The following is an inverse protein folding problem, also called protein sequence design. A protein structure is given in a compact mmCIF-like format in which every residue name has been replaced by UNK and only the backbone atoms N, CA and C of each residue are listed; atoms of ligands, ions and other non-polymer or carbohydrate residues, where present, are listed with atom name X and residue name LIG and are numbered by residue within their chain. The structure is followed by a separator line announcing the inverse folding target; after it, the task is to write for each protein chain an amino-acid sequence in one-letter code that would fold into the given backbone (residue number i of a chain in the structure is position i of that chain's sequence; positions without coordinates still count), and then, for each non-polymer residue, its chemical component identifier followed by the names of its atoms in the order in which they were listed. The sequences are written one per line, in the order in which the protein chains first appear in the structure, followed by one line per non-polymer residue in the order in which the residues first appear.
data_IF_727778010839
#
_entry.id   IF_727778010839
#
_cell.length_a   1.000
_cell.length_b   1.000
_cell.length_c   1.000
_cell.angle_alpha   90.00
_cell.angle_beta   90.00
_cell.angle_gamma   90.00
#
_symmetry.space_group_name_H-M   'P 1'
#
loop_
_entity.id
_entity.type
_entity.pdbx_description
1 polymer ?
#
# COMPACT_ATOMS: atom_id res chain seq x y z
N UNK A 1 27.74 0.74 -5.73
CA UNK A 1 27.22 0.65 -7.03
C UNK A 1 26.91 -0.57 -7.65
N UNK A 2 25.63 -1.04 -7.74
CA UNK A 2 25.10 -2.63 -8.81
C UNK A 2 25.34 -2.47 -10.00
N UNK A 3 25.68 -3.42 -10.18
CA UNK A 3 25.81 -3.37 -12.16
C UNK A 3 24.67 -2.80 -12.93
N UNK A 4 23.58 -2.93 -12.25
CA UNK A 4 22.27 -2.69 -13.09
C UNK A 4 22.31 -1.18 -12.90
N UNK A 5 23.02 -0.68 -11.89
CA UNK A 5 22.66 0.92 -11.64
C UNK A 5 24.01 1.60 -12.86
N UNK A 6 24.93 0.79 -13.15
CA UNK A 6 26.07 0.86 -14.05
C UNK A 6 25.30 1.54 -14.93
N UNK A 7 24.82 -0.16 -15.41
CA UNK A 7 24.54 -0.06 -17.09
C UNK A 7 23.10 0.53 -16.89
N UNK A 8 22.78 1.13 -16.31
CA UNK A 8 21.56 2.20 -16.48
C UNK A 8 22.01 3.62 -16.48
N UNK A 9 23.17 4.29 -15.88
CA UNK A 9 23.88 5.60 -16.08
C UNK A 9 24.23 5.38 -17.33
N UNK A 10 25.20 4.32 -17.81
CA UNK A 10 25.46 4.45 -19.44
C UNK A 10 24.37 4.19 -20.60
N UNK A 11 23.42 4.14 -20.25
CA UNK A 11 22.30 4.00 -21.13
C UNK A 11 21.64 5.52 -20.95
N UNK A 12 21.48 5.85 -19.73
CA UNK A 12 21.51 7.41 -19.69
C UNK A 12 22.05 8.61 -20.01
N UNK A 13 22.72 8.35 -20.15
CA UNK A 13 24.53 8.91 -20.35
C UNK A 13 24.57 9.01 -22.29
N UNK A 14 23.85 7.87 -22.61
CA UNK A 14 23.67 7.62 -24.28
C UNK A 14 22.58 7.93 -24.78
N UNK A 15 21.41 8.02 -23.48
CA UNK A 15 20.44 9.24 -24.43
C UNK A 15 20.90 10.36 -24.40
N UNK A 16 21.04 11.19 -23.14
CA UNK A 16 21.63 12.60 -23.20
C UNK A 16 22.07 13.07 -24.64
N UNK A 17 23.33 12.03 -24.98
CA UNK A 17 23.55 12.14 -26.16
C UNK A 17 22.70 11.89 -27.52
N UNK A 18 21.51 11.69 -27.53
CA UNK A 18 20.74 11.35 -28.51
C UNK A 18 19.44 13.08 -28.27
N UNK A 19 20.09 13.77 -29.07
CA UNK A 19 20.00 14.98 -29.18
C UNK A 19 18.10 15.10 -29.27
N UNK A 20 17.33 15.74 -28.22
CA UNK A 20 16.14 16.21 -28.66
C UNK A 20 14.99 16.18 -28.24
N UNK A 21 13.96 15.97 -28.53
CA UNK A 21 12.49 16.03 -27.86
C UNK A 21 11.99 14.25 -28.00
N UNK A 22 12.67 13.57 -29.06
CA UNK A 22 12.17 12.14 -28.44
C UNK A 22 13.21 11.51 -27.76
N UNK A 23 14.38 11.48 -27.28
CA UNK A 23 14.72 10.96 -25.90
C UNK A 23 13.62 11.34 -24.47
N UNK A 24 13.36 12.77 -24.83
CA UNK A 24 12.59 13.22 -23.39
C UNK A 24 11.48 12.12 -23.13
N UNK A 25 10.57 12.14 -24.84
CA UNK A 25 9.26 11.39 -24.67
C UNK A 25 9.77 9.96 -24.34
N UNK A 26 10.79 9.78 -24.84
CA UNK A 26 10.65 8.32 -24.56
C UNK A 26 11.38 7.75 -22.87
N UNK A 27 12.13 8.37 -22.30
CA UNK A 27 12.70 8.57 -21.04
C UNK A 27 10.98 8.58 -20.26
N UNK A 28 10.09 9.48 -20.47
CA UNK A 28 8.93 9.31 -19.55
C UNK A 28 8.23 8.68 -19.80
N UNK A 29 7.61 7.99 -20.96
CA UNK A 29 7.28 6.53 -21.64
C UNK A 29 7.81 5.33 -20.11
N UNK A 30 9.11 5.10 -20.55
CA UNK A 30 9.76 4.14 -19.39
C UNK A 30 9.41 4.59 -17.88
N UNK A 31 9.81 5.85 -17.36
CA UNK A 31 9.69 6.00 -16.04
C UNK A 31 8.04 6.21 -15.49
N UNK A 32 7.10 6.68 -16.72
CA UNK A 32 5.85 6.35 -16.46
C UNK A 32 5.43 4.92 -16.40
N UNK A 33 5.74 4.16 -17.31
CA UNK A 33 5.57 2.01 -17.18
C UNK A 33 6.07 2.10 -15.82
N UNK A 34 7.41 2.15 -15.54
CA UNK A 34 8.21 1.73 -14.36
C UNK A 34 7.25 2.31 -12.70
N UNK A 35 6.87 3.45 -12.71
CA UNK A 35 6.05 3.66 -11.67
C UNK A 35 4.67 3.18 -11.69
N UNK A 36 4.32 2.86 -12.53
CA UNK A 36 2.62 2.11 -12.71
C UNK A 36 2.78 0.20 -12.59
N UNK A 37 3.76 0.10 -12.72
CA UNK A 37 4.07 -1.49 -12.90
C UNK A 37 4.43 -1.60 -11.09
N UNK A 38 5.43 -0.68 -10.50
CA UNK A 38 5.61 -0.40 -8.91
C UNK A 38 4.45 -0.02 -8.37
N UNK A 39 3.79 0.48 -8.47
CA UNK A 39 2.41 0.26 -7.97
C UNK A 39 1.75 -0.91 -8.20
N UNK A 40 1.40 -1.90 -9.22
CA UNK A 40 0.94 -3.16 -9.41
C UNK A 40 1.32 -4.08 -8.13
N UNK A 41 3.08 -4.19 -8.71
CA UNK A 41 4.15 -5.13 -7.54
C UNK A 41 3.36 -4.42 -5.89
N UNK A 42 3.58 -3.40 -5.86
CA UNK A 42 3.49 -2.82 -4.59
C UNK A 42 2.30 -3.35 -3.70
N UNK A 43 0.82 -3.09 -4.58
CA UNK A 43 -0.59 -3.34 -4.05
C UNK A 43 -0.28 -5.13 -3.68
N UNK A 44 0.44 -5.64 -5.00
CA UNK A 44 0.45 -7.40 -5.04
C UNK A 44 1.40 -7.68 -2.97
N UNK A 45 2.60 -6.45 -2.78
CA UNK A 45 3.36 -6.94 -1.72
C UNK A 45 2.65 -7.03 -0.76
N UNK A 46 2.13 -5.74 -0.84
CA UNK A 46 1.56 -5.24 0.79
C UNK A 46 0.27 -6.38 0.88
N UNK A 47 -0.49 -6.88 0.03
CA UNK A 47 -1.47 -7.75 0.13
C UNK A 47 -1.21 -9.12 0.74
N UNK A 48 0.34 -9.52 0.37
CA UNK A 48 0.55 -10.43 1.29
C UNK A 48 1.19 -9.84 2.50
N UNK A 49 1.35 -9.54 3.19
CA UNK A 49 2.26 -8.51 4.33
C UNK A 49 0.53 -8.58 5.44
N UNK A 50 -0.49 -7.90 4.83
CA UNK A 50 -1.45 -7.63 5.52
C UNK A 50 -2.93 -7.73 4.38
N UNK A 51 -3.54 -8.19 5.63
CA UNK A 51 -4.98 -8.39 5.02
C UNK A 51 -6.24 -7.77 4.94
N UNK A 52 -5.43 -6.80 3.66
CA UNK A 52 -6.68 -5.73 3.11
C UNK A 52 -6.63 -6.08 1.75
N UNK A 53 -8.08 -5.63 1.49
CA UNK A 53 -8.65 -6.11 -0.16
C UNK A 53 -7.52 -5.22 -1.09
N UNK A 54 -7.05 -5.85 -2.02
CA UNK A 54 -6.54 -5.52 -3.46
C UNK A 54 -7.03 -3.68 -3.18
N UNK A 55 -8.39 -4.01 -3.26
CA UNK A 55 -8.68 -2.38 -3.85
C UNK A 55 -8.97 -1.36 -2.99
N UNK A 56 -8.53 -1.69 -1.64
CA UNK A 56 -8.32 -0.46 -0.41
C UNK A 56 -6.67 -0.30 -0.80
N UNK A 57 -5.88 -1.19 -0.95
CA UNK A 57 -4.66 -0.91 -0.97
C UNK A 57 -4.31 -0.35 -2.50
N UNK A 58 -5.13 -0.17 -3.68
CA UNK A 58 -5.22 0.20 -5.09
C UNK A 58 -5.29 1.42 -5.06
N UNK A 59 -6.45 2.12 -4.03
CA UNK A 59 -7.07 3.47 -3.59
C UNK A 59 -5.33 4.11 -2.97
N UNK A 60 -5.61 3.81 -2.17
CA UNK A 60 -4.13 4.48 -1.00
C UNK A 60 -2.65 4.50 -1.80
N UNK A 61 -2.60 3.57 -2.95
CA UNK A 61 -1.12 3.81 -3.26
C UNK A 61 -1.04 4.47 -4.59
N UNK A 62 -0.56 5.28 -4.88
CA UNK A 62 -0.93 6.18 -5.95
C UNK A 62 0.43 6.52 -6.72
N UNK A 63 0.31 6.36 -8.03
CA UNK A 63 1.67 7.06 -9.08
C UNK A 63 1.17 8.28 -8.99
N UNK A 64 2.70 8.90 -8.44
CA UNK A 64 3.38 10.28 -8.78
C UNK A 64 2.80 11.02 -10.10
N UNK A 65 2.62 12.24 -10.73
CA UNK A 65 2.82 13.02 -11.58
C UNK A 65 4.28 12.21 -12.03
N UNK A 66 4.37 12.44 -13.13
CA UNK A 66 5.96 12.29 -13.59
C UNK A 66 6.60 14.28 -13.74
N UNK A 67 7.60 14.35 -13.20
CA UNK A 67 8.18 15.37 -12.50
C UNK A 67 9.60 16.34 -12.97
N UNK A 68 9.54 16.67 -13.36
CA UNK A 68 11.06 17.29 -14.49
C UNK A 68 11.63 17.86 -13.43
N UNK A 69 12.85 17.94 -12.40
CA UNK A 69 13.76 18.44 -11.83
C UNK A 69 14.97 18.81 -12.37
N UNK A 70 15.16 20.24 -12.24
CA UNK A 70 16.30 20.50 -13.41
C UNK A 70 16.79 19.71 -14.48
N UNK A 71 17.38 18.82 -14.49
CA UNK A 71 18.30 18.07 -15.82
C UNK A 71 17.54 16.69 -15.70
N UNK A 72 17.00 16.04 -14.84
CA UNK A 72 16.54 14.96 -14.73
C UNK A 72 14.59 14.68 -14.50
N UNK A 73 14.13 14.05 -14.35
CA UNK A 73 13.04 12.98 -14.82
C UNK A 73 12.77 12.38 -13.29
N UNK A 74 12.03 12.13 -12.36
CA UNK A 74 11.19 11.90 -11.51
C UNK A 74 9.68 11.14 -11.45
N UNK A 75 9.83 10.09 -11.09
CA UNK A 75 8.65 9.10 -11.42
C UNK A 75 8.57 8.52 -9.85
N UNK A 76 7.20 8.32 -9.92
CA UNK A 76 7.26 7.79 -8.09
C UNK A 76 6.10 7.03 -7.88
N UNK A 77 5.59 6.28 -6.83
CA UNK A 77 4.57 5.76 -6.07
C UNK A 77 4.66 6.36 -5.01
N UNK A 78 3.42 6.44 -4.31
CA UNK A 78 3.26 7.50 -3.26
C UNK A 78 1.74 6.81 -2.45
N UNK A 79 1.89 6.06 -0.73
CA UNK A 79 1.30 5.83 -0.11
C UNK A 79 0.78 6.78 0.45
N UNK A 80 -0.75 6.24 1.39
CA UNK A 80 -1.09 7.06 2.41
C UNK A 80 -0.70 6.49 3.33
N UNK A 81 -0.25 7.70 4.70
CA UNK A 81 -0.08 7.55 6.17
C UNK A 81 -0.91 7.81 7.01
N UNK A 82 -2.27 7.52 6.44
CA UNK A 82 -3.07 7.92 6.99
C UNK A 82 -3.62 6.14 8.08
N UNK A 83 -3.23 6.48 9.39
CA UNK A 83 -4.33 5.06 9.76
C UNK A 83 -4.97 4.44 9.33
N UNK A 84 -4.70 3.16 8.90
CA UNK A 84 -6.21 2.08 8.77
C UNK A 84 -7.33 1.64 10.23
N UNK A 85 -8.25 2.16 10.03
CA UNK A 85 -9.31 1.21 11.13
C UNK A 85 -9.10 0.08 10.98
N UNK A 86 -8.96 -1.01 12.10
CA UNK A 86 -8.77 -2.43 12.23
C UNK A 86 -9.97 -2.51 11.63
N UNK A 87 -11.01 -2.56 11.63
CA UNK A 87 -12.10 -2.80 10.98
C UNK A 87 -12.23 -2.73 9.08
N UNK A 88 -10.95 -2.44 8.92
CA UNK A 88 -10.82 -2.55 7.09
C UNK A 88 -10.00 -3.66 7.09
N UNK A 89 -9.36 -4.39 7.70
CA UNK A 89 -8.70 -5.49 7.55
C UNK A 89 -9.48 -6.86 7.23
N UNK A 90 -9.37 -7.84 6.80
CA UNK A 90 -10.32 -9.07 6.33
C UNK A 90 -11.25 -9.25 7.52
N UNK A 91 -12.70 -8.82 6.87
CA UNK A 91 -13.56 -9.16 8.21
C UNK A 91 -14.69 -10.27 7.62
N UNK A 92 -14.28 -11.12 7.24
CA UNK A 92 -14.40 -12.08 6.99
C UNK A 92 -15.29 -13.42 8.16
N UNK A 93 -14.36 -12.89 9.33
CA UNK A 93 -14.54 -13.93 10.55
C UNK A 93 -14.88 -12.69 11.44
N UNK A 94 -15.19 -11.40 11.70
CA UNK A 94 -15.38 -10.57 12.22
C UNK A 94 -17.08 -10.85 12.80
N UNK A 95 -17.24 -11.92 13.26
CA UNK A 95 -19.12 -11.96 13.40
C UNK A 95 -18.75 -12.13 14.93
N UNK A 96 -19.79 -11.05 15.91
CA UNK A 96 -20.01 -10.75 16.88
C UNK A 96 -20.52 -12.89 17.34
N UNK A 97 -20.37 -13.33 18.35
CA UNK A 97 -21.22 -14.66 18.10
C UNK A 97 -22.59 -14.57 18.22
N UNK A 98 -23.69 -14.39 17.19
CA UNK A 98 -25.22 -14.27 17.61
C UNK A 98 -25.52 -15.24 18.68
N UNK A 99 -25.17 -15.95 19.17
CA UNK A 99 -25.60 -16.38 20.16
C UNK A 99 -24.27 -16.20 21.46
N UNK A 100 -24.20 -15.21 21.77
CA UNK A 100 -23.89 -15.24 23.31
C UNK A 100 -25.07 -15.70 24.54
N UNK A 101 -24.60 -16.44 24.85
CA UNK A 101 -25.65 -17.25 26.09
C UNK A 101 -25.60 -16.76 27.08
N UNK A 102 -24.73 -15.76 27.39
CA UNK A 102 -25.08 -14.26 28.71
C UNK A 102 -25.65 -13.10 28.21
N UNK A 103 -26.48 -12.92 27.19
CA UNK A 103 -26.83 -12.12 26.99
C UNK A 103 -28.55 -11.67 26.87
N UNK A 104 -28.42 -11.93 28.47
CA UNK A 104 -29.72 -11.44 29.22
C UNK A 104 -29.70 -9.76 29.22
N UNK A 105 -31.06 -9.00 29.17
CA UNK A 105 -31.29 -7.67 28.94
C UNK A 105 -30.32 -7.03 30.17
N UNK A 106 -28.95 -6.23 29.79
CA UNK A 106 -28.21 -5.76 30.31
C UNK A 106 -27.17 -6.15 30.51
N UNK A 107 -26.97 -7.49 30.31
CA UNK A 107 -25.46 -7.78 30.08
C UNK A 107 -24.37 -7.48 29.42
N UNK A 108 -23.08 -6.45 29.80
CA UNK A 108 -22.31 -6.17 28.37
C UNK A 108 -21.43 -7.31 28.49
N UNK A 109 -21.28 -8.29 28.51
CA UNK A 109 -21.01 -9.39 27.96
C UNK A 109 -20.59 -9.99 26.39
N UNK A 110 -19.79 -8.93 25.91
CA UNK A 110 -19.11 -9.36 24.52
C UNK A 110 -18.55 -10.61 23.91
N UNK A 111 -18.76 -11.32 23.28
CA UNK A 111 -18.52 -12.12 23.23
C UNK A 111 -17.10 -11.85 22.21
N UNK A 112 -16.20 -10.42 22.35
CA UNK A 112 -15.09 -10.42 21.58
C UNK A 112 -15.26 -9.71 20.04
N UNK A 113 -13.91 -9.74 19.69
CA UNK A 113 -13.93 -9.53 18.15
C UNK A 113 -13.19 -10.34 17.77
N UNK A 114 -13.30 -11.07 16.39
CA UNK A 114 -11.84 -12.08 15.54
C UNK A 114 -11.83 -11.46 14.71
N UNK A 115 -10.79 -11.11 13.99
CA UNK A 115 -9.74 -10.55 13.14
C UNK A 115 -8.99 -11.21 12.22
N UNK A 116 -8.18 -10.87 11.36
CA UNK A 116 -7.21 -11.08 11.00
C UNK A 116 -6.67 -9.64 10.25
N UNK A 117 -5.32 -9.43 10.90
CA UNK A 117 -4.32 -8.32 10.34
C UNK A 117 -3.14 -8.57 9.55
N UNK A 118 -2.52 -9.76 10.08
CA UNK A 118 -1.48 -10.58 8.51
C UNK A 118 -2.61 -11.70 8.15
N UNK A 119 -2.20 -12.10 7.04
CA UNK A 119 -2.64 -12.90 6.38
C UNK A 119 -2.33 -14.27 7.02
N UNK A 120 -3.57 -15.44 7.18
CA UNK A 120 -3.27 -16.83 7.69
C UNK A 120 -3.53 -16.59 9.25
N UNK A 121 -3.00 -15.14 9.96
CA UNK A 121 -3.31 -15.21 11.39
C UNK A 121 -4.42 -14.28 12.17
N UNK A 122 -4.72 -15.63 12.80
CA UNK A 122 -6.43 -14.85 13.35
C UNK A 122 -6.29 -14.85 14.79
N UNK A 123 -6.88 -13.69 15.06
CA UNK A 123 -7.37 -13.43 16.40
C UNK A 123 -8.68 -13.59 16.73
N UNK A 124 -8.42 -13.62 18.17
CA UNK A 124 -9.55 -12.93 18.88
C UNK A 124 -9.87 -12.26 19.76
N UNK A 125 -10.32 -11.59 20.47
CA UNK A 125 -9.95 -10.39 21.69
C UNK A 125 -11.10 -10.15 21.91
N UNK A 126 -11.42 -10.46 23.51
CA UNK A 126 -12.58 -10.27 23.94
C UNK A 126 -13.40 -8.61 24.57
N UNK A 127 -11.90 -8.27 24.20
CA UNK A 127 -12.13 -6.43 24.80
C UNK A 127 -12.68 -5.71 24.07
N UNK A 128 -12.31 -6.19 22.88
CA UNK A 128 -12.56 -5.73 21.62
C UNK A 128 -14.24 -5.75 21.26
N UNK A 129 -14.55 -4.39 20.57
CA UNK A 129 -16.01 -4.21 20.29
C UNK A 129 -16.26 -3.47 19.28
N UNK A 130 -17.47 -2.94 18.36
CA UNK A 130 -17.80 -2.72 17.38
C UNK A 130 -18.72 -1.01 17.54
N UNK A 131 -18.38 -0.09 17.04
CA UNK A 131 -18.64 1.04 17.03
C UNK A 131 -19.12 1.79 15.87
N UNK A 132 -20.13 2.74 15.84
CA UNK A 132 -20.40 3.39 14.74
C UNK A 132 -19.35 4.69 14.87
N UNK A 133 -18.94 4.99 13.75
CA UNK A 133 -18.01 6.22 13.76
C UNK A 133 -19.17 7.44 13.69
N UNK A 134 -19.29 8.65 13.83
CA UNK A 134 -19.99 9.68 14.10
C UNK A 134 -18.91 10.27 12.56
N UNK A 135 -19.58 10.83 11.85
CA UNK A 135 -19.75 11.36 10.45
C UNK A 135 -19.16 10.88 9.44
N UNK A 136 -18.63 10.02 9.62
CA UNK A 136 -17.92 8.92 8.35
C UNK A 136 -19.12 6.95 8.29
N UNK A 137 -20.03 7.32 9.21
CA UNK A 137 -20.76 6.35 9.40
C UNK A 137 -19.79 4.72 9.03
N UNK A 138 -18.82 5.00 9.14
CA UNK A 138 -18.02 4.13 9.25
C UNK A 138 -18.18 2.92 10.46
N UNK A 139 -18.07 1.76 10.16
CA UNK A 139 -17.77 0.73 11.62
C UNK A 139 -16.38 0.53 12.30
N UNK A 140 -16.40 0.90 13.33
CA UNK A 140 -14.45 0.89 14.04
C UNK A 140 -14.56 -0.21 15.12
N UNK A 141 -13.77 -0.57 15.07
CA UNK A 141 -13.43 -1.77 16.81
C UNK A 141 -12.75 -0.42 17.68
N UNK A 142 -13.38 -0.92 18.43
CA UNK A 142 -12.74 -0.06 20.30
C UNK A 142 -12.75 -1.00 21.50
N UNK A 143 -11.88 -0.51 22.10
CA UNK A 143 -11.39 -1.54 22.93
C UNK A 143 -11.85 -0.13 24.33
N UNK A 144 -12.29 -0.35 25.52
CA UNK A 144 -12.49 1.01 26.83
C UNK A 144 -11.11 0.73 27.35
N UNK A 145 -11.10 1.86 27.42
CA UNK A 145 -10.35 2.48 28.36
C UNK A 145 -10.44 2.93 30.21
N UNK A 146 -11.98 3.17 30.42
CA UNK A 146 -12.11 3.33 31.02
C UNK A 146 -13.62 2.70 31.87
N UNK A 147 -13.88 3.10 32.74
CA UNK A 147 -15.59 3.11 33.12
C UNK A 147 -16.99 3.64 32.77
N UNK A 148 -16.69 4.82 32.09
CA UNK A 148 -17.47 5.80 31.44
C UNK A 148 -17.91 5.52 29.88
N UNK A 149 -18.82 6.13 29.49
CA UNK A 149 -19.65 5.33 28.49
C UNK A 149 -18.41 5.86 27.20
N UNK A 150 -18.26 7.03 26.84
CA UNK A 150 -17.10 7.74 26.49
C UNK A 150 -15.42 7.35 26.38
N UNK A 151 -15.50 6.30 27.30
CA UNK A 151 -14.03 5.80 27.71
C UNK A 151 -13.67 4.40 26.76
N UNK A 152 -13.38 5.29 25.65
CA UNK A 152 -13.33 3.84 24.82
C UNK A 152 -12.00 4.47 23.82
N UNK A 153 -11.01 3.51 23.18
CA UNK A 153 -10.29 4.12 21.90
C UNK A 153 -10.38 3.36 20.93
N UNK A 154 -10.20 4.13 19.39
CA UNK A 154 -10.51 3.01 17.85
C UNK A 154 -9.57 3.14 17.92
N UNK A 155 -9.07 1.12 17.36
CA UNK A 155 -8.41 0.87 17.23
C UNK A 155 -8.31 0.91 15.60
N UNK A 156 -6.29 1.50 15.62
CA UNK A 156 -5.71 0.91 13.72
C UNK A 156 -4.84 0.10 13.72
N UNK A 157 -5.02 -0.22 12.35
CA UNK A 157 -3.47 -1.19 11.80
C UNK A 157 -2.83 -0.34 11.16
N UNK A 158 -2.01 -1.29 10.68
CA UNK A 158 -0.80 -0.30 9.97
C UNK A 158 -0.97 0.25 8.74
N UNK A 159 -0.41 1.08 8.94
CA UNK A 159 -1.08 2.33 7.33
C UNK A 159 -0.21 1.47 6.32
N UNK A 160 -0.95 1.76 5.00
CA UNK A 160 -0.68 1.38 3.95
C UNK A 160 0.87 1.90 3.83
N UNK A 161 0.88 3.41 4.10
CA UNK A 161 2.59 3.75 3.87
C UNK A 161 3.72 3.11 4.70
N UNK A 162 3.01 2.41 6.02
CA UNK A 162 4.10 1.85 7.10
C UNK A 162 4.55 0.30 6.49
N UNK A 163 3.40 -0.28 5.88
CA UNK A 163 3.51 -1.82 5.10
C UNK A 163 4.64 -1.69 4.12
N UNK A 164 4.16 -0.17 2.86
CA UNK A 164 5.39 -0.22 1.75
C UNK A 164 6.14 0.31 2.10
N UNK A 165 6.62 1.07 2.84
CA UNK A 165 8.01 1.21 3.50
C UNK A 165 8.98 -0.12 3.60
N UNK A 166 8.29 -1.29 4.11
CA UNK A 166 8.86 -2.13 4.52
C UNK A 166 9.11 -3.30 3.17
N UNK A 167 8.29 -3.03 2.02
CA UNK A 167 8.41 -4.20 0.87
C UNK A 167 9.24 -3.09 -0.06
N UNK A 168 9.27 -1.58 -0.27
CA UNK A 168 9.93 -1.24 -1.44
C UNK A 168 11.07 -1.44 -1.81
N UNK A 169 11.92 -1.46 -0.84
CA UNK A 169 13.62 -1.72 -0.89
C UNK A 169 13.50 -3.56 -1.95
N UNK A 170 12.79 -4.25 -1.62
CA UNK A 170 12.82 -5.21 -2.15
C UNK A 170 12.40 -5.34 -3.70
N UNK A 171 11.58 -4.43 -3.81
CA UNK A 171 10.45 -3.89 -5.33
C UNK A 171 11.74 -2.98 -6.30
N UNK A 172 12.46 -2.33 -5.15
CA UNK A 172 13.41 -1.40 -6.39
C UNK A 172 13.97 -2.00 -7.60
N UNK A 173 15.05 -3.37 -7.24
CA UNK A 173 15.98 -3.77 -8.11
C UNK A 173 15.15 -4.14 -9.28
N UNK A 174 14.01 -4.96 -9.54
CA UNK A 174 12.91 -5.85 -10.14
C UNK A 174 12.62 -4.39 -11.27
N UNK A 175 12.12 -3.27 -10.87
CA UNK A 175 12.07 -1.83 -11.09
C UNK A 175 12.86 -1.36 -11.86
N UNK A 176 14.25 -1.00 -11.47
CA UNK A 176 15.08 -0.97 -12.34
C UNK A 176 15.62 -1.53 -13.18
N UNK A 177 15.40 -3.06 -13.01
CA UNK A 177 15.50 -4.02 -14.52
C UNK A 177 14.69 -3.85 -15.35
N UNK A 178 13.51 -4.01 -15.06
CA UNK A 178 12.35 -3.24 -16.06
C UNK A 178 12.96 -2.10 -17.05
N UNK A 179 12.79 -0.90 -15.81
CA UNK A 179 13.16 0.48 -16.71
C UNK A 179 14.51 0.70 -17.88
N UNK A 180 15.70 -0.42 -17.39
CA UNK A 180 16.91 -0.96 -18.35
C UNK A 180 16.19 -1.28 -19.40
N UNK A 181 15.48 -2.82 -19.18
CA UNK A 181 15.35 -3.08 -20.23
C UNK A 181 14.52 -2.52 -21.50
N UNK A 182 13.41 -1.74 -21.45
CA UNK A 182 12.92 -0.75 -21.54
C UNK A 182 13.41 0.21 -22.72
N UNK A 183 13.90 0.75 -21.52
CA UNK A 183 15.42 1.72 -22.67
C UNK A 183 15.95 1.65 -23.31
N UNK A 184 16.68 -0.32 -23.54
CA UNK A 184 17.84 -1.01 -24.38
C UNK A 184 16.94 -0.98 -25.25
N UNK A 185 15.40 -1.71 -25.37
CA UNK A 185 14.50 -1.42 -26.28
C UNK A 185 14.00 -0.64 -27.06
N UNK A 186 14.09 0.73 -26.74
CA UNK A 186 13.80 1.86 -27.14
C UNK A 186 14.85 2.34 -27.81
N UNK A 187 16.33 2.29 -27.08
CA UNK A 187 17.62 2.59 -28.26
C UNK A 187 17.33 1.60 -29.20
N UNK A 188 17.57 0.33 -29.48
CA UNK A 188 17.47 -0.55 -30.64
C UNK A 188 16.54 -0.03 -31.52
N UNK A 189 15.21 0.49 -31.55
CA UNK A 189 14.21 0.73 -32.19
C UNK A 189 14.24 2.17 -33.03
N UNK A 190 15.33 2.67 -32.19
CA UNK A 190 15.80 4.07 -32.98
C UNK A 190 17.22 4.00 -34.26
N UNK A 191 18.00 2.59 -33.41
CA UNK A 191 18.99 2.80 -34.69
C UNK A 191 18.59 1.82 -35.78
N UNK A 192 17.33 1.18 -36.09
CA UNK A 192 17.10 0.17 -37.33
C UNK A 192 15.86 1.61 -37.91
#
# INVERSE_FOLDING_TARGET
MSKATRDMKIVLDAMAQLTGKHSAVALQTVLSDAAKHGRERGVAAIGGQVALSKQYIGRHLRVLPLAQKGDYWEAGVQATRRGVLLSRFENRGLLVPKNNPGRGKGSTKHGGVTGMVKPGRRYTEPKFFFIGLRGSGARGIAVRTGKGRSAYKVLHGPSVSQVFQSVRNDLAPELQDRAARKVAGLLLELFE
#
